data_IF_181418681359
#
_entry.id   IF_181418681359
#
_cell.length_a   1.000
_cell.length_b   1.000
_cell.length_c   1.000
_cell.angle_alpha   90.00
_cell.angle_beta   90.00
_cell.angle_gamma   90.00
#
_symmetry.space_group_name_H-M   'P 1'
#
loop_
_entity.id
_entity.type
_entity.pdbx_description
1 polymer ?
#
# COMPACT_ATOMS: atom_id res chain seq x y z
N UNK A 1 -14.23 5.27 9.38
CA UNK A 1 -14.90 6.21 8.78
C UNK A 1 -15.02 5.91 7.45
N UNK A 2 -16.50 6.60 7.44
CA UNK A 2 -17.08 6.54 6.03
C UNK A 2 -16.00 7.55 5.28
N UNK A 3 -15.61 7.68 3.43
CA UNK A 3 -15.40 8.89 3.37
C UNK A 3 -17.00 8.84 1.99
N UNK A 4 -17.16 10.06 1.66
CA UNK A 4 -18.21 10.22 1.05
C UNK A 4 -19.59 9.53 1.48
N UNK A 5 -19.99 8.24 0.66
CA UNK A 5 -20.90 7.36 0.66
C UNK A 5 -20.20 5.99 1.04
N UNK A 6 -18.92 5.25 1.37
CA UNK A 6 -18.30 4.18 1.70
C UNK A 6 -17.31 4.62 2.17
N UNK A 7 -17.55 2.91 3.23
CA UNK A 7 -15.87 2.93 4.52
C UNK A 7 -14.88 3.45 3.70
N UNK A 8 -13.89 4.00 4.62
CA UNK A 8 -12.73 4.21 3.72
C UNK A 8 -11.82 2.95 3.18
N UNK A 9 -11.63 1.76 3.92
CA UNK A 9 -10.91 0.79 3.48
C UNK A 9 -11.34 -0.23 2.20
N UNK A 10 -12.64 0.56 1.43
CA UNK A 10 -12.94 0.34 0.38
C UNK A 10 -11.69 0.51 -0.83
N UNK A 11 -11.39 2.14 -0.46
CA UNK A 11 -10.29 2.34 -1.40
C UNK A 11 -9.14 1.69 -1.59
N UNK A 12 -8.46 1.31 -0.96
CA UNK A 12 -7.39 0.67 -0.70
C UNK A 12 -7.82 -0.83 -1.59
N UNK A 13 -8.93 -1.82 -1.01
CA UNK A 13 -9.51 -2.55 -1.25
C UNK A 13 -9.41 -2.67 -3.01
N UNK A 14 -10.39 -1.51 -3.46
CA UNK A 14 -10.21 -1.49 -4.84
C UNK A 14 -8.91 -1.11 -5.64
N UNK A 15 -8.14 -0.70 -4.94
CA UNK A 15 -6.88 -0.57 -5.29
C UNK A 15 -6.15 -2.12 -5.68
N UNK A 16 -5.76 -2.76 -4.96
CA UNK A 16 -5.47 -4.23 -4.61
C UNK A 16 -6.26 -4.73 -5.95
N UNK A 17 -7.74 -5.03 -5.67
CA UNK A 17 -8.62 -5.95 -7.01
C UNK A 17 -8.02 -4.95 -8.45
N UNK A 18 -7.96 -3.41 -8.61
CA UNK A 18 -7.64 -3.25 -9.91
C UNK A 18 -5.72 -3.79 -10.86
N UNK A 19 -5.01 -3.89 -8.94
CA UNK A 19 -3.83 -4.53 -9.90
C UNK A 19 -4.42 -5.91 -9.69
N UNK A 20 -4.82 -6.32 -9.66
CA UNK A 20 -5.38 -8.01 -10.08
C UNK A 20 -5.24 -9.11 -8.75
N UNK A 21 -5.15 -8.42 -7.75
CA UNK A 21 -4.80 -9.32 -6.42
C UNK A 21 -6.25 -9.29 -6.06
N UNK A 22 -6.36 -11.00 -6.18
CA UNK A 22 -7.41 -11.20 -4.88
C UNK A 22 -7.47 -12.21 -4.17
N UNK A 23 -6.12 -12.38 -3.47
CA UNK A 23 -6.02 -12.88 -2.24
C UNK A 23 -5.13 -11.77 -1.11
N UNK A 24 -6.11 -11.60 0.02
CA UNK A 24 -6.18 -10.39 0.72
C UNK A 24 -6.13 -10.18 2.19
N UNK A 25 -5.16 -10.31 2.91
CA UNK A 25 -4.94 -10.05 4.08
C UNK A 25 -5.17 -9.01 4.82
N UNK A 26 -6.32 -8.93 5.93
CA UNK A 26 -6.73 -7.73 6.56
C UNK A 26 -5.83 -7.66 7.67
N UNK A 27 -4.96 -6.35 8.04
CA UNK A 27 -4.19 -6.48 9.28
C UNK A 27 -5.20 -5.15 9.95
N UNK A 28 -5.46 -5.48 11.39
CA UNK A 28 -6.03 -4.54 11.95
C UNK A 28 -5.74 -4.46 13.64
N UNK A 29 -6.24 -3.57 14.48
CA UNK A 29 -6.20 -3.60 15.93
C UNK A 29 -7.05 -5.14 16.45
N UNK A 30 -6.72 -5.76 17.46
CA UNK A 30 -7.72 -7.01 17.63
C UNK A 30 -8.79 -6.40 18.02
N UNK A 31 -9.22 -4.94 19.13
CA UNK A 31 -10.57 -4.45 18.94
C UNK A 31 -11.52 -4.12 17.80
N UNK A 32 -10.71 -4.09 16.74
CA UNK A 32 -11.27 -3.42 15.18
C UNK A 32 -11.46 -4.24 14.55
N UNK A 33 -10.57 -5.53 14.61
CA UNK A 33 -10.87 -6.57 13.27
C UNK A 33 -11.88 -7.20 12.67
N UNK A 34 -12.89 -7.81 14.24
CA UNK A 34 -14.06 -7.77 13.80
C UNK A 34 -15.08 -6.87 12.88
N UNK A 35 -14.86 -5.64 13.28
CA UNK A 35 -15.51 -5.31 12.60
C UNK A 35 -15.18 -5.13 11.05
N UNK A 36 -14.18 -5.47 10.10
CA UNK A 36 -13.45 -5.57 9.18
C UNK A 36 -13.90 -6.59 8.81
N UNK A 37 -14.19 -7.99 9.89
CA UNK A 37 -14.95 -9.43 9.09
C UNK A 37 -16.19 -9.43 9.16
N UNK A 38 -16.91 -8.02 9.56
CA UNK A 38 -18.27 -8.01 9.45
C UNK A 38 -18.57 -7.42 8.30
N UNK A 39 -17.91 -6.22 7.40
CA UNK A 39 -17.55 -5.25 6.92
C UNK A 39 -17.74 -6.38 5.59
N UNK A 40 -16.39 -6.69 5.41
CA UNK A 40 -15.86 -7.11 4.15
C UNK A 40 -15.92 -9.03 4.13
N UNK A 41 -16.58 -9.57 5.08
CA UNK A 41 -16.95 -11.02 5.32
C UNK A 41 -15.82 -12.20 4.42
N UNK A 42 -15.91 -12.92 3.88
CA UNK A 42 -15.10 -13.68 3.04
C UNK A 42 -14.40 -13.32 1.77
N UNK A 43 -14.89 -12.36 1.66
CA UNK A 43 -14.67 -11.54 0.36
C UNK A 43 -15.57 -12.11 -0.88
N UNK A 44 -16.79 -12.86 -0.55
CA UNK A 44 -17.49 -13.38 -1.88
C UNK A 44 -18.27 -12.82 -2.75
N UNK A 45 -18.33 -11.50 -1.67
CA UNK A 45 -19.87 -10.65 -2.55
C UNK A 45 -18.65 -10.06 -3.24
N UNK A 46 -17.30 -9.56 -3.17
CA UNK A 46 -16.63 -8.93 -4.47
C UNK A 46 -15.72 -9.69 -5.12
N UNK A 47 -16.05 -10.99 -5.30
CA UNK A 47 -14.99 -12.04 -5.78
C UNK A 47 -13.73 -11.89 -5.58
N UNK A 48 -12.82 -11.76 -4.46
CA UNK A 48 -11.89 -12.16 -4.03
C UNK A 48 -11.72 -13.10 -2.31
N UNK A 49 -10.80 -13.48 -2.63
CA UNK A 49 -10.78 -14.04 -0.85
C UNK A 49 -10.04 -12.75 0.17
N UNK A 50 -10.77 -13.08 1.15
CA UNK A 50 -10.35 -12.02 2.41
C UNK A 50 -10.10 -12.61 3.55
N UNK A 51 -9.22 -12.19 3.73
CA UNK A 51 -8.49 -13.29 5.71
C UNK A 51 -8.39 -11.83 6.65
N UNK A 52 -8.06 -12.10 7.84
CA UNK A 52 -8.14 -11.47 8.60
C UNK A 52 -6.68 -11.78 10.07
N UNK A 53 -6.07 -11.09 10.05
CA UNK A 53 -4.81 -10.90 11.31
C UNK A 53 -5.02 -9.83 12.11
N UNK A 54 -4.96 -10.06 13.57
CA UNK A 54 -4.85 -8.65 14.59
C UNK A 54 -3.51 -8.53 14.64
N UNK A 55 -3.37 -6.98 14.82
CA UNK A 55 -2.15 -6.45 15.04
C UNK A 55 -1.81 -5.96 16.69
N UNK A 56 -1.17 -6.61 17.03
CA UNK A 56 -1.20 -6.40 18.86
C UNK A 56 -0.41 -5.19 19.30
N UNK A 57 0.08 -4.45 18.19
CA UNK A 57 0.95 -3.16 18.75
C UNK A 57 1.33 -2.62 17.56
N UNK A 58 1.25 -0.86 17.22
CA UNK A 58 1.51 -0.46 15.84
C UNK A 58 3.20 -0.27 16.18
N UNK A 59 4.33 -1.59 15.85
CA UNK A 59 5.42 -1.06 15.63
C UNK A 59 6.15 -0.60 14.31
N UNK A 60 4.98 -0.44 13.49
CA UNK A 60 5.42 -0.17 12.30
C UNK A 60 4.88 -0.66 11.45
N UNK A 61 5.53 -0.75 9.87
CA UNK A 61 5.06 -1.20 8.90
C UNK A 61 5.88 -2.59 8.80
N UNK A 62 6.56 -2.43 8.88
CA UNK A 62 7.68 -3.48 8.77
C UNK A 62 7.07 -4.81 10.09
N UNK A 63 6.23 -4.86 10.24
CA UNK A 63 5.58 -5.35 11.21
C UNK A 63 4.60 -6.40 10.05
N UNK A 64 3.69 -5.62 9.33
CA UNK A 64 3.17 -6.56 8.94
C UNK A 64 3.59 -7.67 7.92
N UNK A 65 4.76 -7.65 7.44
CA UNK A 65 5.28 -8.65 6.63
C UNK A 65 5.63 -9.70 7.49
N UNK A 66 5.95 -9.52 8.74
CA UNK A 66 5.85 -10.85 9.56
C UNK A 66 4.51 -11.22 10.34
N UNK A 67 3.42 -10.43 10.24
CA UNK A 67 2.67 -10.84 10.84
C UNK A 67 1.85 -11.42 9.79
N UNK A 68 1.88 -10.98 8.27
CA UNK A 68 1.72 -11.41 7.07
C UNK A 68 2.18 -13.38 6.89
N UNK A 69 3.61 -13.66 7.13
CA UNK A 69 4.73 -14.43 6.84
C UNK A 69 4.08 -15.69 6.08
N UNK A 70 3.35 -16.36 7.43
CA UNK A 70 2.47 -17.54 6.81
C UNK A 70 1.23 -17.73 5.71
N UNK A 71 1.06 -15.90 5.76
CA UNK A 71 -0.22 -16.01 4.73
C UNK A 71 0.67 -16.18 2.78
N UNK A 72 1.90 -15.48 3.35
CA UNK A 72 2.82 -14.74 1.80
C UNK A 72 2.85 -16.78 1.88
N UNK A 73 3.62 -17.40 2.63
CA UNK A 73 4.18 -18.11 2.12
C UNK A 73 5.67 -18.74 1.04
N UNK A 74 6.13 -17.39 0.83
CA UNK A 74 6.83 -17.18 0.35
C UNK A 74 6.79 -16.75 -1.38
N UNK A 75 5.30 -16.04 -1.22
CA UNK A 75 4.60 -15.73 -3.04
C UNK A 75 4.77 -14.20 -2.68
N UNK A 76 4.83 -13.35 -4.31
CA UNK A 76 4.88 -11.91 -3.71
C UNK A 76 3.57 -11.16 -3.37
N UNK A 77 4.16 -9.77 -2.58
CA UNK A 77 3.10 -9.49 -1.87
C UNK A 77 2.92 -7.60 -2.25
N UNK A 78 1.12 -7.43 -2.40
CA UNK A 78 1.48 -5.96 -1.97
C UNK A 78 0.97 -5.38 -1.00
N UNK A 79 1.46 -4.52 -0.47
CA UNK A 79 1.26 -3.75 1.01
C UNK A 79 0.53 -2.27 0.10
N UNK A 80 -0.37 -2.39 1.12
CA UNK A 80 -1.28 -0.79 0.71
C UNK A 80 -2.14 -0.46 2.14
N UNK A 81 -1.66 1.01 2.49
CA UNK A 81 -2.59 1.26 3.77
C UNK A 81 -3.81 1.91 4.16
N UNK A 82 -4.56 1.08 4.66
CA UNK A 82 -5.68 1.48 5.36
C UNK A 82 -6.43 2.47 4.76
N UNK A 83 -6.12 3.76 5.03
CA UNK A 83 -5.85 4.98 4.95
C UNK A 83 -5.72 5.94 3.51
N UNK A 84 -5.14 4.44 2.93
CA UNK A 84 -4.41 5.86 1.32
C UNK A 84 -5.94 5.41 0.33
N UNK A 85 -5.98 6.48 -0.69
CA UNK A 85 -6.77 6.59 -1.56
C UNK A 85 -6.13 7.06 -3.23
N UNK A 86 -6.15 5.79 -3.96
CA UNK A 86 -5.50 6.45 -5.47
C UNK A 86 -6.53 6.76 -6.20
N UNK A 87 -6.42 7.71 -7.38
CA UNK A 87 -7.22 8.07 -8.09
C UNK A 87 -6.57 8.21 -9.40
N UNK A 88 -7.01 7.24 -10.61
CA UNK A 88 -5.99 8.23 -11.81
C UNK A 88 -6.12 7.51 -13.29
N UNK A 89 -6.38 8.23 -14.84
CA UNK A 89 -7.11 7.47 -15.97
C UNK A 89 -6.29 6.56 -15.82
N UNK A 90 -4.51 6.35 -15.67
CA UNK A 90 -3.25 5.27 -16.10
C UNK A 90 -3.42 4.67 -14.67
N UNK A 91 -3.93 4.56 -13.42
CA UNK A 91 -3.29 4.14 -12.33
C UNK A 91 -3.41 2.51 -12.56
N UNK A 92 -4.51 1.99 -12.90
CA UNK A 92 -4.84 0.83 -12.74
C UNK A 92 -3.76 -0.14 -14.16
N UNK A 93 -3.32 0.62 -15.18
CA UNK A 93 -2.28 0.11 -16.04
C UNK A 93 -1.08 -0.15 -15.24
N UNK A 94 -1.04 1.26 -14.08
CA UNK A 94 0.65 1.22 -13.24
C UNK A 94 0.51 -0.28 -12.70
N UNK A 95 -0.25 -0.16 -12.07
CA UNK A 95 -0.62 -1.34 -10.99
C UNK A 95 -0.47 -2.70 -11.43
N UNK A 96 -1.15 -2.75 -12.97
CA UNK A 96 -1.12 -3.73 -13.34
C UNK A 96 0.41 -4.78 -14.33
N UNK A 97 0.99 -3.83 -14.54
CA UNK A 97 2.31 -3.20 -15.28
C UNK A 97 3.21 -3.64 -13.52
N UNK A 98 3.35 -3.04 -12.39
CA UNK A 98 3.64 -3.46 -11.59
C UNK A 98 3.79 -4.93 -10.83
N UNK A 99 2.40 -5.59 -10.82
CA UNK A 99 2.25 -6.77 -10.43
C UNK A 99 2.34 -8.10 -11.37
N UNK A 100 2.68 -7.11 -12.79
CA UNK A 100 3.42 -8.71 -13.67
C UNK A 100 5.19 -8.81 -13.68
N UNK A 101 5.51 -7.85 -12.83
CA UNK A 101 7.06 -7.91 -12.17
C UNK A 101 7.41 -9.29 -11.53
N UNK A 102 8.15 -10.20 -12.09
CA UNK A 102 9.14 -11.38 -11.30
C UNK A 102 9.88 -11.39 -10.24
N UNK A 103 10.31 -10.18 -10.50
CA UNK A 103 11.85 -9.90 -8.86
C UNK A 103 11.94 -8.22 -8.73
N UNK A 104 12.41 -8.09 -8.01
CA UNK A 104 12.85 -6.82 -7.24
C UNK A 104 11.39 -6.24 -6.45
N UNK A 105 11.57 -4.56 -6.32
CA UNK A 105 10.18 -3.97 -5.71
C UNK A 105 9.84 -2.42 -6.56
N UNK A 106 8.18 -2.58 -6.62
CA UNK A 106 7.51 -1.45 -6.89
C UNK A 106 7.36 -0.17 -5.89
N UNK A 107 7.24 0.81 -5.55
CA UNK A 107 6.91 1.84 -4.52
C UNK A 107 6.46 3.21 -6.07
N UNK A 108 5.29 3.83 -5.67
CA UNK A 108 4.45 4.37 -6.34
C UNK A 108 4.50 5.91 -5.46
N UNK A 109 5.38 6.68 -6.00
CA UNK A 109 6.03 8.08 -6.03
C UNK A 109 4.53 9.31 -6.04
N UNK A 110 4.91 10.15 -5.53
CA UNK A 110 3.35 11.24 -5.86
C UNK A 110 4.16 12.66 -5.19
N UNK A 111 4.12 13.57 -5.88
CA UNK A 111 4.10 15.08 -5.64
C UNK A 111 3.23 15.62 -3.99
N UNK A 112 3.91 15.91 -3.03
CA UNK A 112 3.42 16.13 -2.40
C UNK A 112 4.22 17.97 -1.97
N UNK A 113 2.94 18.50 -1.54
CA UNK A 113 3.47 19.82 -1.15
C UNK A 113 4.20 20.37 -0.20
N UNK A 114 4.13 19.22 0.73
CA UNK A 114 4.67 19.32 1.85
C UNK A 114 6.05 17.43 2.35
N UNK A 115 7.07 17.56 1.97
CA UNK A 115 7.86 16.63 1.99
C UNK A 115 8.32 16.39 3.53
N UNK A 116 8.23 17.19 4.44
CA UNK A 116 9.03 16.61 5.80
C UNK A 116 8.10 15.58 6.78
N UNK A 117 6.82 15.66 6.12
CA UNK A 117 5.96 14.53 6.93
C UNK A 117 6.04 13.04 6.58
N UNK A 118 7.37 12.81 5.35
CA UNK A 118 6.87 11.49 4.60
C UNK A 118 8.39 11.24 4.22
N UNK A 119 8.58 9.73 4.13
CA UNK A 119 9.90 9.34 2.98
C UNK A 119 9.76 10.44 1.86
N UNK A 120 11.19 10.05 1.44
CA UNK A 120 11.14 11.52 0.22
C UNK A 120 11.95 10.38 -0.44
N UNK A 121 11.80 9.96 -1.93
CA UNK A 121 12.69 9.78 -3.04
C UNK A 121 13.12 10.60 -4.00
N UNK A 122 14.70 10.16 -4.20
CA UNK A 122 15.01 11.16 -5.11
C UNK A 122 15.43 10.68 -6.64
N UNK A 123 15.51 11.27 -7.48
CA UNK A 123 15.61 10.90 -8.33
C UNK A 123 16.52 11.84 -9.34
N UNK A 124 17.80 10.98 -10.40
CA UNK A 124 18.40 11.69 -11.38
C UNK A 124 17.85 12.18 -12.26
N UNK A 125 18.46 12.77 -13.40
CA UNK A 125 18.01 13.53 -14.49
C UNK A 125 17.23 12.30 -14.94
N UNK A 126 17.96 11.04 -15.26
CA UNK A 126 17.13 9.94 -16.04
C UNK A 126 15.68 9.60 -15.74
N UNK A 127 15.18 9.58 -14.72
CA UNK A 127 14.31 9.35 -13.35
C UNK A 127 14.19 7.85 -13.10
N UNK A 128 16.00 7.82 -12.58
CA UNK A 128 16.21 6.57 -11.91
C UNK A 128 16.49 7.22 -10.66
N UNK A 129 15.69 6.42 -9.47
CA UNK A 129 15.91 6.27 -7.80
C UNK A 129 17.16 5.97 -7.63
N UNK A 130 17.82 7.55 -6.76
CA UNK A 130 19.01 7.69 -6.11
C UNK A 130 19.44 7.63 -5.10
N UNK A 131 17.95 7.65 -4.09
CA UNK A 131 18.01 7.80 -2.56
C UNK A 131 16.69 7.75 -1.93
N UNK A 132 16.84 7.21 -0.69
CA UNK A 132 15.35 7.03 -0.04
C UNK A 132 15.92 7.80 1.40
N UNK A 133 15.15 8.60 1.64
CA UNK A 133 14.89 9.61 3.03
C UNK A 133 14.09 9.84 4.07
N UNK A 134 13.51 9.43 5.24
CA UNK A 134 13.08 9.57 6.19
C UNK A 134 12.69 10.60 6.43
N UNK A 135 11.74 11.90 6.45
CA UNK A 135 11.36 12.70 7.23
C UNK A 135 12.30 14.08 6.82
N UNK A 136 12.62 13.63 6.09
CA UNK A 136 13.94 14.83 5.21
C UNK A 136 14.33 16.17 6.55
N UNK A 137 14.94 16.78 6.77
CA UNK A 137 15.64 17.68 7.56
C UNK A 137 15.36 18.86 7.05
N UNK A 138 15.59 19.12 5.49
CA UNK A 138 15.44 20.19 4.53
C UNK A 138 14.85 19.24 3.95
N UNK A 139 13.59 20.26 2.99
CA UNK A 139 12.56 19.16 2.24
C UNK A 139 12.32 20.83 1.18
N UNK A 140 13.38 21.97 1.04
CA UNK A 140 12.97 23.10 0.14
C UNK A 140 13.87 22.75 -0.95
N UNK A 141 14.67 22.13 -1.04
CA UNK A 141 15.71 21.99 -1.90
C UNK A 141 15.43 20.80 -3.06
N UNK A 142 14.56 20.86 -3.35
CA UNK A 142 14.01 19.71 -3.75
C UNK A 142 12.80 19.88 -4.84
N UNK A 143 12.88 20.14 -6.48
CA UNK A 143 12.62 19.83 -7.74
C UNK A 143 12.27 18.67 -8.10
N UNK A 144 13.06 17.18 -7.98
CA UNK A 144 13.13 15.93 -8.28
C UNK A 144 13.07 15.05 -6.84
N UNK A 145 11.97 15.09 -6.47
CA UNK A 145 11.91 14.61 -4.72
C UNK A 145 10.52 14.18 -4.94
N UNK A 146 10.17 12.95 -4.93
CA UNK A 146 8.70 12.28 -4.41
C UNK A 146 8.42 11.58 -3.22
N UNK A 147 7.58 11.84 -2.36
CA UNK A 147 7.04 11.20 -1.25
C UNK A 147 6.33 9.50 -1.97
N UNK A 148 6.95 8.26 -1.48
CA UNK A 148 6.07 7.00 -1.75
C UNK A 148 4.74 7.32 -1.06
N UNK A 149 3.84 7.44 -2.20
CA UNK A 149 2.14 7.07 -1.76
C UNK A 149 2.60 5.31 -1.56
N UNK A 150 2.02 5.09 -0.53
CA UNK A 150 1.82 3.66 0.43
C UNK A 150 1.75 3.01 -0.16
N UNK A 151 1.61 2.05 -1.20
CA UNK A 151 1.57 1.40 -2.24
C UNK A 151 2.80 0.33 -2.42
N UNK A 152 3.34 -0.27 -1.76
CA UNK A 152 4.49 -1.25 -2.06
C UNK A 152 4.10 -2.66 -2.42
N UNK A 153 4.83 -2.71 -3.93
CA UNK A 153 4.38 -4.24 -4.30
C UNK A 153 6.21 -4.65 -4.19
N UNK A 154 6.03 -6.24 -3.57
CA UNK A 154 7.10 -6.64 -3.28
C UNK A 154 7.18 -8.39 -4.13
N UNK A 155 8.23 -8.90 -4.99
CA UNK A 155 8.71 -9.51 -5.56
C UNK A 155 9.82 -10.25 -5.58
N UNK A 156 9.79 -11.49 -5.65
CA UNK A 156 11.06 -12.38 -5.50
C UNK A 156 12.49 -12.07 -6.18
#
# INVERSE_FOLDING_TARGET
>A
MPIYDKPMVYYPLATLMQAGINDILVISTPEEIGRFENLLGNGDNFGIKTSYKPQPSPDGLAQAFIITEDFLAGSPAALILGDNMFYGHDLTKSLQKANAQTSGGTVFGYHVSNPKYYGVVEFNENGTAISIEEKPAQPDSVINKLAPAALFMYFK
#
